data_IF_807168665758
#
_entry.id   IF_807168665758
#
_cell.length_a   1.000
_cell.length_b   1.000
_cell.length_c   1.000
_cell.angle_alpha   90.00
_cell.angle_beta   90.00
_cell.angle_gamma   90.00
#
_symmetry.space_group_name_H-M   'P 1'
#
loop_
_entity.id
_entity.type
_entity.pdbx_description
1 polymer ?
#
# COMPACT_ATOMS: atom_id res chain seq x y z
N UNK A 1 -18.28 -18.38 -28.73
CA UNK A 1 -17.97 -17.52 -28.30
C UNK A 1 -17.78 -17.55 -26.74
N UNK A 2 -16.15 -17.72 -26.85
CA UNK A 2 -16.02 -18.29 -25.63
C UNK A 2 -15.83 -16.96 -24.91
N UNK A 3 -16.26 -17.05 -23.51
CA UNK A 3 -16.71 -16.00 -22.44
C UNK A 3 -14.82 -15.93 -22.09
N UNK A 4 -13.89 -15.06 -22.24
CA UNK A 4 -12.37 -14.93 -21.74
C UNK A 4 -12.61 -14.41 -20.67
N UNK A 5 -12.68 -15.19 -19.08
CA UNK A 5 -12.49 -14.42 -17.99
C UNK A 5 -11.30 -13.74 -17.38
N UNK A 6 -10.91 -12.84 -18.25
CA UNK A 6 -9.57 -11.78 -18.06
C UNK A 6 -9.43 -11.36 -16.44
N UNK A 7 -10.22 -12.13 -15.56
CA UNK A 7 -10.10 -11.88 -14.01
C UNK A 7 -10.45 -12.22 -13.19
N UNK A 8 -10.68 -13.82 -12.22
CA UNK A 8 -11.23 -14.04 -11.14
C UNK A 8 -11.24 -13.02 -9.91
N UNK A 9 -12.48 -12.79 -9.63
CA UNK A 9 -12.67 -11.70 -8.67
C UNK A 9 -12.64 -12.55 -7.72
N UNK A 10 -12.01 -12.68 -6.73
CA UNK A 10 -11.69 -13.31 -5.57
C UNK A 10 -12.71 -13.13 -4.25
N UNK A 11 -12.24 -11.53 -4.44
CA UNK A 11 -13.22 -11.27 -2.93
C UNK A 11 -13.97 -9.86 -3.56
N UNK A 12 -14.64 -9.08 -2.86
CA UNK A 12 -15.07 -7.51 -3.18
C UNK A 12 -15.10 -6.98 -1.88
N UNK A 13 -14.96 -5.80 -1.92
CA UNK A 13 -15.35 -4.82 -0.44
C UNK A 13 -15.03 -3.27 -0.85
N UNK A 14 -16.66 -2.84 0.10
CA UNK A 14 -16.45 -1.57 0.20
C UNK A 14 -15.90 -0.55 1.15
N UNK A 15 -15.66 -0.04 0.60
CA UNK A 15 -14.86 1.44 1.81
C UNK A 15 -15.55 2.75 1.86
N UNK A 16 -15.74 3.14 2.82
CA UNK A 16 -16.02 4.54 3.02
C UNK A 16 -15.05 5.38 2.73
N UNK A 17 -14.70 6.48 1.66
CA UNK A 17 -13.78 7.72 2.35
C UNK A 17 -14.69 8.81 2.02
N UNK A 18 -14.29 9.61 3.09
CA UNK A 18 -15.34 10.76 2.85
C UNK A 18 -16.67 10.95 2.74
N UNK A 19 -17.30 11.12 2.20
CA UNK A 19 -18.75 10.68 1.75
C UNK A 19 -19.11 10.11 0.88
N UNK A 20 -18.07 9.17 0.04
CA UNK A 20 -18.04 8.05 -1.05
C UNK A 20 -17.84 6.99 -0.64
N UNK A 21 -18.43 6.18 -1.16
CA UNK A 21 -17.54 4.51 -1.33
C UNK A 21 -17.36 3.98 -2.27
N UNK A 22 -16.26 3.54 -2.25
CA UNK A 22 -15.20 2.83 -3.15
C UNK A 22 -15.13 1.30 -2.51
N UNK A 23 -15.28 0.91 -4.08
CA UNK A 23 -15.67 -0.94 -4.17
C UNK A 23 -14.21 -1.29 -4.39
N UNK A 24 -13.17 -1.91 -3.67
CA UNK A 24 -12.21 -2.57 -4.29
C UNK A 24 -12.59 -4.22 -4.57
N UNK A 25 -11.78 -4.95 -5.66
CA UNK A 25 -11.85 -6.08 -6.41
C UNK A 25 -10.61 -6.76 -5.68
N UNK A 26 -10.46 -7.75 -5.39
CA UNK A 26 -9.60 -8.70 -5.23
C UNK A 26 -9.31 -9.98 -6.19
N UNK A 27 -8.16 -9.86 -7.00
CA UNK A 27 -7.89 -10.73 -7.79
C UNK A 27 -6.78 -11.52 -7.41
N UNK A 28 -6.13 -12.80 -8.26
CA UNK A 28 -4.82 -12.99 -8.26
C UNK A 28 -3.92 -12.03 -8.49
N UNK A 29 -4.01 -11.23 -9.43
CA UNK A 29 -3.19 -10.14 -10.14
C UNK A 29 -2.77 -9.04 -9.06
N UNK A 30 -3.95 -8.96 -7.90
CA UNK A 30 -3.69 -7.44 -7.06
C UNK A 30 -2.66 -8.20 -5.74
N UNK A 31 -2.41 -9.73 -5.71
CA UNK A 31 -1.70 -9.98 -4.58
C UNK A 31 0.09 -9.89 -5.25
N UNK A 32 -0.02 -10.10 -6.49
CA UNK A 32 1.19 -9.61 -7.17
C UNK A 32 1.71 -8.38 -6.91
N UNK A 33 0.52 -7.39 -7.70
CA UNK A 33 0.88 -5.70 -7.22
C UNK A 33 0.72 -5.21 -5.45
N UNK A 34 0.20 -6.09 -4.47
CA UNK A 34 1.02 -5.68 -3.13
C UNK A 34 1.92 -6.14 -3.03
N UNK A 35 2.79 -7.07 -3.45
CA UNK A 35 3.83 -7.90 -3.30
C UNK A 35 5.38 -7.12 -3.86
N UNK A 36 4.84 -6.48 -4.64
CA UNK A 36 5.40 -5.26 -5.70
C UNK A 36 5.81 -3.82 -4.97
N UNK A 37 4.44 -3.46 -4.24
CA UNK A 37 4.30 -2.63 -3.01
C UNK A 37 5.20 -2.81 -2.18
N UNK A 38 5.45 -3.90 -1.18
CA UNK A 38 6.42 -4.12 -0.19
C UNK A 38 7.31 -4.05 -0.78
N UNK A 39 7.58 -5.29 -1.70
CA UNK A 39 9.41 -5.01 -2.55
C UNK A 39 9.87 -3.22 -2.71
N UNK A 40 9.41 -2.60 -3.18
CA UNK A 40 9.27 -0.93 -3.52
C UNK A 40 9.39 -0.49 -2.34
N UNK A 41 8.33 -0.39 -1.27
CA UNK A 41 8.30 0.17 0.04
C UNK A 41 9.76 -0.63 0.95
N UNK A 42 10.30 -1.36 0.78
CA UNK A 42 11.20 -2.32 1.39
C UNK A 42 12.69 -2.07 1.22
N UNK A 43 12.54 -1.64 -0.46
CA UNK A 43 13.54 -1.08 -0.51
C UNK A 43 14.03 0.35 -0.87
N UNK A 44 13.02 0.90 -0.67
CA UNK A 44 12.77 2.46 -0.33
C UNK A 44 13.31 2.79 1.16
N UNK A 45 12.97 1.99 2.14
CA UNK A 45 12.96 1.85 3.26
C UNK A 45 15.01 1.75 4.20
N UNK A 46 15.09 0.46 2.89
CA UNK A 46 16.67 0.49 2.68
C UNK A 46 17.43 1.86 2.06
N UNK A 47 17.03 2.38 1.18
CA UNK A 47 17.56 3.40 0.60
C UNK A 47 17.90 4.76 1.79
N UNK A 48 16.72 5.14 2.54
CA UNK A 48 16.51 6.12 3.69
C UNK A 48 17.33 5.22 4.70
N UNK A 49 17.80 4.57 5.00
CA UNK A 49 18.24 3.71 6.38
C UNK A 49 19.51 3.87 5.98
N UNK A 50 20.00 3.95 4.49
CA UNK A 50 21.51 4.20 4.27
C UNK A 50 21.99 5.88 4.64
N UNK A 51 22.08 6.03 5.81
CA UNK A 51 21.76 7.13 6.30
C UNK A 51 23.75 7.73 6.17
N UNK A 52 23.36 8.78 4.87
CA UNK A 52 25.17 9.64 4.82
C UNK A 52 25.10 10.80 5.74
N UNK A 53 25.96 11.06 6.95
CA UNK A 53 26.18 11.36 7.82
C UNK A 53 26.71 12.28 7.34
N UNK A 54 27.74 12.66 5.83
CA UNK A 54 28.12 13.60 5.73
C UNK A 54 26.78 14.58 4.76
N UNK A 55 25.71 14.52 4.56
CA UNK A 55 24.54 15.07 3.30
C UNK A 55 24.47 16.15 4.56
N UNK A 56 24.40 16.93 3.45
CA UNK A 56 23.96 18.61 3.51
C UNK A 56 22.39 17.96 4.25
N UNK A 57 21.94 19.38 4.89
CA UNK A 57 20.44 19.90 5.13
C UNK A 57 19.46 19.49 3.96
N UNK A 58 20.26 19.97 2.80
CA UNK A 58 19.27 20.19 1.49
C UNK A 58 19.55 18.96 0.76
N UNK A 59 20.37 18.18 0.85
CA UNK A 59 20.18 16.60 0.55
C UNK A 59 19.38 15.85 0.92
N UNK A 60 20.01 15.82 2.25
CA UNK A 60 18.69 14.88 3.46
C UNK A 60 16.71 15.55 3.01
N UNK A 61 16.56 16.49 2.44
CA UNK A 61 15.29 17.32 2.22
C UNK A 61 15.05 16.66 1.15
N UNK A 62 15.79 16.43 0.27
CA UNK A 62 15.51 15.94 -1.37
C UNK A 62 15.16 14.71 -1.12
N UNK A 63 16.52 13.95 -0.37
CA UNK A 63 15.95 12.41 -0.49
C UNK A 63 14.77 12.05 0.09
N UNK A 64 14.78 12.64 1.50
CA UNK A 64 12.92 12.44 2.02
C UNK A 64 11.67 12.90 1.27
N UNK A 65 12.24 13.62 0.49
CA UNK A 65 11.26 14.37 -0.37
C UNK A 65 11.05 13.65 -1.66
N UNK A 66 11.91 13.12 -2.25
CA UNK A 66 12.05 12.00 -3.60
C UNK A 66 11.41 10.43 -2.70
N UNK A 67 11.84 10.18 -1.31
CA UNK A 67 11.03 9.15 -0.97
C UNK A 67 9.72 9.05 -0.66
N UNK A 68 9.58 10.16 -0.36
CA UNK A 68 7.57 10.31 0.29
C UNK A 68 6.92 10.02 -1.08
N UNK A 69 7.48 10.91 -1.94
CA UNK A 69 6.50 10.96 -3.76
C UNK A 69 6.83 9.42 -3.96
N UNK A 70 7.96 8.87 -4.07
CA UNK A 70 7.64 7.44 -4.62
C UNK A 70 7.09 6.17 -3.56
N UNK A 71 6.59 6.09 -2.38
CA UNK A 71 5.88 5.56 -1.68
C UNK A 71 4.51 6.37 -2.07
N UNK A 72 4.10 7.56 -2.19
CA UNK A 72 2.87 7.96 -2.63
C UNK A 72 2.41 6.81 -4.49
N UNK A 73 3.50 7.12 -5.35
CA UNK A 73 2.82 6.62 -6.45
C UNK A 73 3.15 5.53 -6.15
N UNK A 74 4.01 4.22 -5.55
CA UNK A 74 3.59 2.87 -4.85
C UNK A 74 2.20 2.22 -5.06
N UNK A 75 1.97 3.00 -3.98
CA UNK A 75 0.57 3.34 -3.09
C UNK A 75 -0.25 3.64 -3.63
N UNK A 76 -0.07 4.52 -4.84
CA UNK A 76 -1.31 4.88 -5.94
C UNK A 76 -1.81 3.61 -6.88
N UNK A 77 -0.23 3.00 -7.47
CA UNK A 77 -0.50 2.24 -8.39
C UNK A 77 -1.17 0.52 -7.75
N UNK A 78 -0.83 0.23 -6.62
CA UNK A 78 -1.59 -0.33 -6.20
C UNK A 78 -3.15 -0.08 -5.98
N UNK A 79 -3.61 1.06 -5.96
CA UNK A 79 -4.85 1.68 -5.20
C UNK A 79 -5.49 1.48 -7.11
N UNK A 80 -4.53 1.71 -8.01
CA UNK A 80 -5.32 1.95 -9.52
C UNK A 80 -5.41 0.37 -9.44
N UNK A 81 -4.61 -0.33 -9.26
CA UNK A 81 -5.05 -2.11 -9.58
C UNK A 81 -6.35 -2.73 -9.06
N UNK A 82 -6.60 -2.19 -7.51
CA UNK A 82 -7.73 -2.72 -6.54
C UNK A 82 -9.01 -1.86 -6.91
N UNK A 83 -9.16 -0.60 -7.21
CA UNK A 83 -10.29 0.43 -7.20
C UNK A 83 -10.25 1.14 -8.83
N UNK A 84 -9.51 0.69 -9.57
CA UNK A 84 -9.74 1.69 -10.93
C UNK A 84 -9.22 2.86 -10.79
N UNK A 85 -8.24 3.19 -11.85
CA UNK A 85 -7.72 4.55 -11.62
C UNK A 85 -8.41 5.85 -11.68
N UNK A 86 -9.47 5.89 -12.16
CA UNK A 86 -10.11 7.26 -11.26
C UNK A 86 -10.43 7.03 -10.08
N UNK A 87 -10.81 6.02 -9.23
CA UNK A 87 -11.34 6.10 -8.04
C UNK A 87 -9.86 6.46 -7.26
N UNK A 88 -8.84 5.80 -7.54
CA UNK A 88 -7.25 5.89 -7.01
C UNK A 88 -7.11 7.49 -7.44
N UNK A 89 -7.14 7.71 -8.30
CA UNK A 89 -7.07 9.54 -8.42
C UNK A 89 -8.25 10.28 -7.95
N UNK A 90 -9.25 10.15 -7.48
CA UNK A 90 -9.97 10.54 -6.50
C UNK A 90 -9.16 10.22 -5.10
N UNK A 91 -9.16 9.62 -4.67
CA UNK A 91 -8.24 9.22 -3.02
C UNK A 91 -7.30 10.10 -3.24
N UNK A 92 -6.13 10.02 -4.08
CA UNK A 92 -5.28 10.98 -4.08
C UNK A 92 -5.11 12.66 -4.01
N UNK A 93 -6.43 12.86 -4.87
CA UNK A 93 -6.86 14.08 -4.18
C UNK A 93 -7.43 14.44 -3.10
N UNK A 94 -8.48 13.44 -2.34
CA UNK A 94 -8.94 13.44 -1.21
C UNK A 94 -7.68 13.61 -0.19
N UNK A 95 -6.59 12.65 -0.12
CA UNK A 95 -5.56 12.93 0.88
C UNK A 95 -4.61 13.81 0.54
N UNK A 96 -5.01 14.84 0.19
CA UNK A 96 -4.38 15.98 -0.37
C UNK A 96 -2.59 15.97 -1.31
N UNK A 97 -2.93 15.04 -2.04
CA UNK A 97 -1.57 14.10 -2.29
C UNK A 97 -0.62 13.61 -1.19
N UNK A 98 -0.84 14.06 0.38
CA UNK A 98 0.19 13.37 1.18
C UNK A 98 0.04 11.94 1.21
N UNK A 99 1.53 12.14 1.02
CA UNK A 99 1.86 10.21 0.89
C UNK A 99 1.53 9.56 1.82
N UNK A 100 1.55 9.73 3.24
CA UNK A 100 1.49 9.43 3.76
C UNK A 100 -0.16 8.62 4.26
N UNK A 101 -0.78 9.46 4.20
CA UNK A 101 -2.22 9.26 3.81
C UNK A 101 -2.57 8.59 3.01
N UNK A 102 -1.95 8.46 1.72
CA UNK A 102 -2.23 7.75 0.40
C UNK A 102 -1.50 5.84 0.76
N UNK A 103 -0.41 6.21 1.52
CA UNK A 103 0.17 4.70 2.23
C UNK A 103 -0.88 4.30 2.64
N UNK A 104 -1.51 4.88 3.74
CA UNK A 104 -2.42 4.18 5.00
C UNK A 104 -3.59 3.98 3.99
N UNK A 105 -4.37 4.53 3.26
CA UNK A 105 -5.29 3.65 2.62
C UNK A 105 -5.42 2.52 1.74
N UNK A 106 -4.01 2.50 1.38
CA UNK A 106 -3.33 1.84 0.30
C UNK A 106 -3.32 0.44 1.34
N UNK A 107 -2.64 0.70 2.62
CA UNK A 107 -2.58 -0.64 3.39
C UNK A 107 -4.15 -0.77 4.00
N UNK A 108 -4.29 -0.02 4.20
CA UNK A 108 -6.08 -0.54 4.54
C UNK A 108 -7.27 -1.28 3.72
N UNK A 109 -6.76 -0.85 2.63
CA UNK A 109 -7.36 -1.56 1.13
C UNK A 109 -7.39 -3.17 1.20
N UNK A 110 -5.37 -3.05 1.15
CA UNK A 110 -5.20 -4.62 1.25
C UNK A 110 -5.51 -5.27 2.42
N UNK A 111 -5.35 -4.85 3.66
CA UNK A 111 -5.72 -5.36 4.97
C UNK A 111 -6.83 -6.45 4.73
N UNK A 112 -7.71 -5.28 3.96
CA UNK A 112 -9.10 -5.83 3.79
C UNK A 112 -9.09 -6.88 3.20
N UNK A 113 -8.79 -7.11 1.72
CA UNK A 113 -8.53 -7.99 1.10
C UNK A 113 -8.19 -9.48 1.44
N UNK A 114 -7.18 -9.07 2.98
CA UNK A 114 -7.08 -10.44 3.61
C UNK A 114 -8.58 -11.04 4.11
N UNK A 115 -7.91 -12.70 3.67
CA UNK A 115 -8.70 -14.06 4.55
C UNK A 115 -8.74 -13.62 5.92
N UNK A 116 -10.05 -13.65 6.79
CA UNK A 116 -9.36 -14.16 8.19
C UNK A 116 -8.46 -14.97 8.60
N UNK A 117 -8.43 -16.18 7.72
CA UNK A 117 -7.39 -16.98 8.07
C UNK A 117 -6.22 -16.45 7.87
N UNK A 118 -6.23 -15.81 7.08
CA UNK A 118 -4.71 -15.40 6.91
C UNK A 118 -3.88 -13.82 7.93
N UNK A 119 -4.75 -13.05 7.99
CA UNK A 119 -4.83 -12.42 9.23
C UNK A 119 -5.01 -12.88 10.36
N UNK A 120 -5.23 -14.00 10.87
CA UNK A 120 -4.65 -14.58 12.58
C UNK A 120 -3.27 -15.37 12.19
N UNK A 121 -3.01 -16.10 10.68
CA UNK A 121 -1.73 -16.30 10.64
C UNK A 121 -0.71 -15.47 10.68
N UNK A 122 -0.91 -14.09 9.98
CA UNK A 122 0.49 -13.11 9.49
C UNK A 122 0.21 -11.65 10.55
N UNK A 123 -1.27 -11.48 11.03
CA UNK A 123 -1.55 -9.68 11.51
C UNK A 123 -1.20 -10.37 12.85
N UNK A 124 -1.26 -11.56 13.85
CA UNK A 124 -0.67 -11.69 15.14
C UNK A 124 0.49 -11.89 15.56
N UNK A 125 1.54 -11.70 14.77
CA UNK A 125 2.67 -12.26 14.62
C UNK A 125 3.52 -10.94 15.00
N UNK A 126 3.15 -9.64 14.66
CA UNK A 126 3.85 -8.39 14.94
C UNK A 126 3.60 -7.57 16.59
N UNK A 127 2.96 -8.40 17.33
CA UNK A 127 2.65 -7.88 18.70
C UNK A 127 3.52 -8.96 19.21
N UNK A 128 3.64 -10.11 18.63
CA UNK A 128 3.89 -11.57 19.60
C UNK A 128 5.19 -11.28 19.46
N UNK A 129 5.79 -10.80 18.05
CA UNK A 129 7.03 -10.54 17.65
C UNK A 129 8.22 -9.64 18.96
N UNK A 130 7.29 -8.28 18.55
CA UNK A 130 7.57 -7.47 20.32
C UNK A 130 7.66 -7.92 21.51
N UNK A 131 7.11 -8.69 21.77
CA UNK A 131 6.74 -9.49 23.25
C UNK A 131 7.70 -10.71 23.50
N UNK A 132 8.73 -10.85 22.61
CA UNK A 132 9.29 -12.41 23.15
C UNK A 132 10.83 -11.86 23.30
N UNK A 133 11.16 -10.11 23.15
CA UNK A 133 12.52 -10.06 23.21
C UNK A 133 13.04 -9.46 24.96
N UNK A 134 12.28 -9.75 25.51
CA UNK A 134 12.73 -8.98 26.64
C UNK A 134 11.69 -10.14 27.99
N UNK A 135 12.80 -10.94 27.62
CA UNK A 135 12.49 -12.03 29.08
C UNK A 135 14.62 -11.86 28.91
#
# INVERSE_FOLDING_TARGET
MAINITSLIIKSEDFIIGKKTYTARYTPEIDEKYSDLMLKTGDLYRRVEKYDEDATLDEQRKLVSKSYKEMSDNSKEYLEAAIGKKEADEIARYADNRAVTIVKIAQAVFEAGQSDELKQKYGSNRSQRRSKGND
#
